data_IF_500154600316
#
_entry.id   IF_500154600316
#
_cell.length_a   1.000
_cell.length_b   1.000
_cell.length_c   1.000
_cell.angle_alpha   90.00
_cell.angle_beta   90.00
_cell.angle_gamma   90.00
#
_symmetry.space_group_name_H-M   'P 1'
#
loop_
_entity.id
_entity.type
_entity.pdbx_description
1 polymer ?
#
# COMPACT_ATOMS: atom_id res chain seq x y z
N UNK A 1 7.23 -8.11 15.35
CA UNK A 1 8.11 -8.95 15.32
C UNK A 1 8.58 -9.87 16.47
N UNK A 2 8.56 -9.57 17.50
CA UNK A 2 9.00 -10.21 18.73
C UNK A 2 8.39 -11.43 18.59
N UNK A 3 6.96 -11.72 19.06
CA UNK A 3 6.16 -12.96 18.94
C UNK A 3 6.38 -13.92 17.47
N UNK A 4 6.94 -13.42 16.58
CA UNK A 4 6.89 -14.58 15.25
C UNK A 4 8.25 -15.37 15.64
N UNK A 5 9.30 -14.41 15.68
CA UNK A 5 10.83 -15.06 15.95
C UNK A 5 10.61 -15.64 17.20
N UNK A 6 9.96 -15.67 18.78
CA UNK A 6 9.70 -16.44 19.59
C UNK A 6 9.12 -17.52 19.42
N UNK A 7 7.45 -17.46 19.05
CA UNK A 7 6.89 -19.22 19.06
C UNK A 7 6.90 -19.59 17.66
N UNK A 8 7.34 -19.07 16.04
CA UNK A 8 7.50 -19.70 15.25
C UNK A 8 8.51 -19.85 14.46
N UNK A 9 10.12 -19.11 15.09
CA UNK A 9 10.96 -19.56 14.81
C UNK A 9 11.48 -18.38 13.31
N UNK A 10 10.37 -17.69 13.15
CA UNK A 10 10.93 -16.57 12.02
C UNK A 10 12.21 -15.91 12.00
N UNK A 11 13.15 -16.19 11.20
CA UNK A 11 14.93 -15.21 11.03
C UNK A 11 14.60 -14.24 10.22
N UNK A 12 14.74 -13.06 10.92
CA UNK A 12 14.47 -11.57 10.32
C UNK A 12 16.33 -11.28 10.02
N UNK A 13 16.34 -11.26 8.34
CA UNK A 13 18.04 -10.76 7.90
C UNK A 13 17.49 -9.61 7.48
N UNK A 14 18.04 -8.12 8.32
CA UNK A 14 18.26 -7.02 7.28
C UNK A 14 19.26 -7.00 6.22
N UNK A 15 18.46 -6.76 5.03
CA UNK A 15 19.73 -6.92 4.15
C UNK A 15 18.96 -6.03 2.88
N UNK A 16 19.14 -5.78 1.26
CA UNK A 16 19.14 -5.23 0.39
C UNK A 16 19.55 -6.60 -0.64
N UNK A 17 18.27 -6.97 -1.20
CA UNK A 17 18.18 -8.45 -2.05
C UNK A 17 18.51 -7.59 -3.19
N UNK A 18 20.01 -8.00 -4.12
CA UNK A 18 20.28 -7.41 -5.13
C UNK A 18 19.63 -8.34 -6.52
N UNK A 19 19.50 -9.57 -6.54
CA UNK A 19 18.66 -10.34 -7.50
C UNK A 19 18.77 -11.72 -6.75
N UNK A 20 17.27 -12.28 -7.54
CA UNK A 20 17.39 -14.11 -7.17
C UNK A 20 17.75 -14.55 -8.56
N UNK A 21 18.33 -15.99 -8.51
CA UNK A 21 18.87 -16.40 -9.97
C UNK A 21 18.48 -18.14 -9.18
N UNK A 22 17.85 -19.11 -10.49
CA UNK A 22 18.22 -20.29 -10.26
C UNK A 22 19.10 -21.44 -10.11
N UNK A 23 19.53 -22.14 -9.57
CA UNK A 23 21.03 -23.03 -9.23
C UNK A 23 20.81 -23.85 -10.45
N UNK A 24 21.53 -25.00 -11.01
CA UNK A 24 21.57 -25.85 -11.87
C UNK A 24 20.89 -26.91 -11.29
N UNK A 25 20.16 -26.71 -9.95
CA UNK A 25 19.33 -27.88 -9.91
C UNK A 25 18.01 -27.17 -9.36
N UNK A 26 17.61 -26.06 -9.95
CA UNK A 26 16.25 -25.64 -9.86
C UNK A 26 15.75 -24.73 -8.64
N UNK A 27 17.04 -24.48 -8.13
CA UNK A 27 16.50 -23.72 -6.79
C UNK A 27 17.15 -22.43 -6.43
N UNK A 28 16.07 -21.85 -6.10
CA UNK A 28 16.37 -20.35 -5.77
C UNK A 28 17.22 -20.29 -4.78
N UNK A 29 18.18 -18.97 -6.12
CA UNK A 29 19.46 -18.39 -5.46
C UNK A 29 19.05 -16.95 -4.89
N UNK A 30 19.07 -16.13 -3.62
CA UNK A 30 18.60 -14.84 -2.53
C UNK A 30 20.42 -14.43 -3.02
N UNK A 31 21.09 -13.30 -3.86
CA UNK A 31 22.30 -12.70 -3.59
C UNK A 31 22.02 -11.19 -2.85
N UNK A 32 22.44 -11.17 -1.50
CA UNK A 32 22.02 -10.23 -0.77
C UNK A 32 23.05 -9.63 0.13
N UNK A 33 23.39 -8.55 0.59
CA UNK A 33 24.50 -7.55 1.45
C UNK A 33 23.99 -8.01 2.58
N UNK A 34 24.24 -8.41 3.60
CA UNK A 34 24.15 -8.76 5.54
C UNK A 34 24.78 -7.21 5.94
N UNK A 35 23.55 -6.62 6.38
CA UNK A 35 24.12 -5.22 6.86
C UNK A 35 24.99 -5.45 8.21
N UNK A 36 25.36 -6.17 8.66
CA UNK A 36 26.28 -6.44 10.34
C UNK A 36 27.30 -6.48 9.55
N UNK A 37 28.00 -7.64 8.04
CA UNK A 37 28.76 -8.07 7.97
C UNK A 37 29.81 -6.92 6.35
N UNK A 38 28.64 -6.21 6.22
CA UNK A 38 28.71 -5.48 4.91
C UNK A 38 29.58 -6.38 3.29
N UNK A 39 28.87 -7.50 3.58
CA UNK A 39 29.96 -8.94 3.09
C UNK A 39 28.39 -9.33 1.72
N UNK A 40 28.45 -9.35 0.35
CA UNK A 40 27.93 -10.17 -0.27
C UNK A 40 27.76 -11.98 0.53
N UNK A 41 26.48 -11.78 0.59
CA UNK A 41 25.89 -13.73 0.91
C UNK A 41 25.10 -14.32 0.06
N UNK A 42 24.86 -15.76 -0.08
CA UNK A 42 23.97 -16.67 -0.52
C UNK A 42 22.98 -17.04 0.07
N UNK A 43 21.92 -16.97 -0.24
CA UNK A 43 21.21 -17.79 0.39
C UNK A 43 20.03 -18.94 -0.46
N UNK A 44 20.05 -20.24 -0.34
CA UNK A 44 19.37 -20.97 -1.24
C UNK A 44 17.82 -21.58 -0.57
N UNK A 45 16.82 -21.21 -1.54
CA UNK A 45 15.59 -21.78 -1.06
C UNK A 45 15.02 -22.21 -1.67
N UNK A 46 13.64 -22.89 -1.37
CA UNK A 46 12.50 -23.84 -2.25
C UNK A 46 11.99 -22.88 -3.01
N UNK A 47 11.30 -21.36 -2.15
CA UNK A 47 10.06 -20.94 -2.85
C UNK A 47 10.80 -19.57 -1.91
N UNK A 48 10.61 -18.23 -3.38
CA UNK A 48 10.52 -16.91 -2.93
C UNK A 48 9.26 -16.38 -2.74
N UNK A 49 8.98 -15.64 -1.97
CA UNK A 49 7.41 -15.16 -1.75
C UNK A 49 8.19 -13.77 -1.67
N UNK A 50 7.55 -12.96 -3.53
CA UNK A 50 7.45 -11.07 -3.22
C UNK A 50 6.60 -10.40 -2.52
N UNK A 51 6.69 -9.87 -1.53
CA UNK A 51 5.81 -8.60 -0.85
C UNK A 51 6.11 -7.68 -1.25
N UNK A 52 5.44 -7.83 -2.50
CA UNK A 52 4.96 -6.42 -3.73
C UNK A 52 4.08 -5.42 -2.98
N UNK A 53 4.60 -4.26 -3.55
CA UNK A 53 3.48 -2.85 -3.10
C UNK A 53 2.32 -3.01 -3.92
N UNK A 54 1.56 -2.10 -3.13
CA UNK A 54 0.38 -2.00 -3.59
C UNK A 54 0.34 -0.64 -4.67
N UNK A 55 -0.17 -0.69 -5.82
CA UNK A 55 -0.38 0.18 -6.58
C UNK A 55 -2.27 0.70 -7.13
N UNK A 56 -1.97 1.54 -7.73
CA UNK A 56 -3.99 1.92 -8.19
C UNK A 56 -4.18 0.90 -8.83
N UNK A 57 -5.52 0.43 -8.74
CA UNK A 57 -6.65 -0.44 -9.32
C UNK A 57 -6.66 0.01 -10.45
N UNK A 58 -6.94 -1.54 -11.67
CA UNK A 58 -6.96 -0.95 -13.07
C UNK A 58 -8.14 0.13 -13.58
N UNK A 59 -9.21 0.72 -12.72
CA UNK A 59 -10.51 1.17 -12.94
C UNK A 59 -10.12 2.76 -12.66
N UNK A 60 -8.98 2.99 -12.21
CA UNK A 60 -8.77 4.68 -11.64
C UNK A 60 -8.56 5.35 -12.40
N UNK A 61 -7.88 5.50 -12.93
CA UNK A 61 -7.98 6.59 -14.48
C UNK A 61 -9.32 6.39 -15.01
N UNK A 62 -9.93 5.81 -15.85
CA UNK A 62 -11.03 5.26 -16.20
C UNK A 62 -12.27 6.35 -15.26
N UNK A 63 -12.25 5.69 -13.93
CA UNK A 63 -12.96 6.73 -12.73
C UNK A 63 -12.68 8.08 -12.61
N UNK A 64 -11.41 8.45 -12.42
CA UNK A 64 -10.64 9.93 -12.65
C UNK A 64 -11.27 10.94 -13.62
N UNK A 65 -11.53 10.17 -14.79
CA UNK A 65 -11.80 10.82 -16.36
C UNK A 65 -13.70 11.18 -16.27
N UNK A 66 -14.42 9.62 -15.48
CA UNK A 66 -15.84 9.98 -15.51
C UNK A 66 -15.97 10.92 -14.35
N UNK A 67 -15.15 11.01 -13.36
CA UNK A 67 -15.73 11.85 -11.78
C UNK A 67 -14.78 13.26 -11.84
N UNK A 68 -13.83 13.21 -12.93
CA UNK A 68 -13.35 14.57 -13.37
C UNK A 68 -12.64 15.07 -12.22
N UNK A 69 -12.06 14.11 -11.62
CA UNK A 69 -10.64 13.96 -10.24
C UNK A 69 -9.46 14.26 -10.76
N UNK A 70 -8.53 14.71 -9.84
CA UNK A 70 -6.97 14.55 -10.29
C UNK A 70 -6.28 13.90 -9.75
N UNK A 71 -5.53 12.62 -10.20
CA UNK A 71 -4.56 11.78 -9.32
C UNK A 71 -3.65 12.19 -9.13
N UNK A 72 -3.08 11.60 -7.82
CA UNK A 72 -1.32 12.17 -7.43
C UNK A 72 -0.14 11.82 -8.43
N UNK A 73 1.46 12.15 -7.76
CA UNK A 73 2.57 11.18 -8.87
C UNK A 73 2.61 9.75 -8.48
N UNK A 74 1.70 9.06 -7.77
CA UNK A 74 1.67 7.88 -7.84
C UNK A 74 0.15 7.14 -8.31
N UNK A 75 -0.86 8.02 -8.95
CA UNK A 75 -1.43 7.40 -9.65
C UNK A 75 -3.22 7.25 -8.65
N UNK A 76 -2.90 7.38 -7.34
CA UNK A 76 -4.04 7.58 -6.73
C UNK A 76 -4.90 8.68 -6.64
N UNK A 77 -6.10 8.75 -6.20
CA UNK A 77 -7.04 9.53 -5.75
C UNK A 77 -6.34 10.75 -5.08
N UNK A 78 -6.66 11.95 -5.75
CA UNK A 78 -5.37 13.08 -4.87
C UNK A 78 -6.64 13.72 -3.97
N UNK A 79 -5.75 14.14 -2.69
CA UNK A 79 -6.50 14.25 -1.79
C UNK A 79 -5.83 15.79 -0.55
N UNK A 80 -6.37 16.31 -0.12
CA UNK A 80 -5.94 17.42 0.55
C UNK A 80 -5.08 16.35 2.36
N UNK A 81 -4.24 16.53 3.10
CA UNK A 81 -3.60 16.30 3.91
C UNK A 81 -4.51 16.40 5.52
N UNK A 82 -4.88 17.70 4.75
CA UNK A 82 -5.62 18.39 6.15
C UNK A 82 -7.12 17.61 6.06
N UNK A 83 -7.86 17.24 4.72
CA UNK A 83 -9.03 17.17 4.80
C UNK A 83 -9.14 15.64 3.84
N UNK A 84 -8.58 14.63 4.53
CA UNK A 84 -7.76 13.30 4.07
C UNK A 84 -8.86 12.36 2.96
N UNK A 85 -10.43 12.74 3.63
CA UNK A 85 -11.56 12.51 2.65
C UNK A 85 -11.77 13.02 1.61
N UNK A 86 -11.49 14.00 1.23
CA UNK A 86 -11.59 14.75 0.45
C UNK A 86 -11.22 14.38 -0.80
N UNK A 87 -11.90 14.95 -2.39
CA UNK A 87 -11.30 14.74 -3.07
C UNK A 87 -11.07 16.29 -3.83
N UNK A 88 -10.37 15.97 -5.46
CA UNK A 88 -10.40 17.45 -5.91
C UNK A 88 -11.47 18.19 -6.31
N UNK A 89 -12.67 17.00 -6.12
CA UNK A 89 -14.30 17.74 -6.37
C UNK A 89 -15.45 17.38 -5.07
N UNK A 90 -15.89 19.07 -5.28
CA UNK A 90 -16.70 19.42 -3.82
C UNK A 90 -17.68 18.23 -4.24
N UNK A 91 -18.30 17.45 -3.08
CA UNK A 91 -19.20 16.29 -2.96
C UNK A 91 -18.77 14.98 -3.30
N UNK A 92 -17.61 15.13 -3.53
CA UNK A 92 -17.29 13.23 -3.51
C UNK A 92 -16.26 13.20 -3.08
N UNK A 93 -16.32 12.09 -2.47
CA UNK A 93 -15.36 11.43 -1.19
C UNK A 93 -14.37 10.38 -1.52
N UNK A 94 -13.50 9.36 -0.80
CA UNK A 94 -12.58 8.92 -0.95
C UNK A 94 -12.37 8.09 0.32
N UNK A 95 -12.27 6.79 0.61
CA UNK A 95 -11.55 5.75 1.03
C UNK A 95 -10.87 4.43 1.22
N UNK A 96 -10.21 4.24 1.62
CA UNK A 96 -9.73 2.94 1.53
C UNK A 96 -8.65 3.09 0.53
N UNK A 97 -7.86 1.73 -0.08
CA UNK A 97 -6.66 1.68 -0.57
C UNK A 97 -6.89 2.95 -1.83
N UNK A 98 -7.77 3.23 -2.73
CA UNK A 98 -8.15 3.90 -4.18
C UNK A 98 -7.43 5.23 -3.33
N UNK A 99 -7.38 5.92 -2.47
CA UNK A 99 -6.41 6.88 -1.68
C UNK A 99 -5.05 6.33 -1.54
N UNK A 100 -4.16 5.51 -1.79
CA UNK A 100 -3.06 4.92 -1.60
C UNK A 100 -2.69 4.04 -0.29
N UNK A 101 -1.69 3.08 -0.39
CA UNK A 101 -1.46 2.22 0.43
C UNK A 101 -2.42 2.02 2.10
N UNK A 102 -3.39 1.47 2.32
CA UNK A 102 -3.47 1.50 3.82
C UNK A 102 -3.67 0.41 3.90
N UNK A 103 -3.71 -0.29 5.64
CA UNK A 103 -4.35 -1.67 6.15
C UNK A 103 -5.99 -1.51 6.44
N UNK A 104 -6.47 -2.56 6.98
CA UNK A 104 -7.91 -3.00 6.91
C UNK A 104 -8.28 -1.90 7.97
N UNK A 105 -7.77 -1.47 9.28
CA UNK A 105 -8.19 -0.85 10.09
C UNK A 105 -8.37 0.52 9.39
N UNK A 106 -7.16 1.37 8.66
CA UNK A 106 -7.43 2.42 8.59
C UNK A 106 -7.90 2.55 7.56
N UNK A 107 -8.39 1.61 6.61
CA UNK A 107 -9.40 1.61 5.50
C UNK A 107 -11.16 1.47 6.15
N UNK A 108 -11.03 1.20 7.36
CA UNK A 108 -12.34 1.13 7.99
C UNK A 108 -12.63 2.84 8.42
N UNK A 109 -11.58 3.10 9.23
CA UNK A 109 -11.28 4.58 10.00
C UNK A 109 -11.84 5.71 8.74
N UNK A 110 -11.35 5.07 7.61
CA UNK A 110 -11.41 6.32 6.35
C UNK A 110 -13.29 5.95 5.82
N UNK A 111 -13.30 5.32 5.74
CA UNK A 111 -14.90 5.07 5.41
C UNK A 111 -15.69 5.60 6.43
N UNK A 112 -15.92 5.64 7.48
CA UNK A 112 -16.24 6.09 8.58
C UNK A 112 -16.29 7.55 8.58
N UNK A 113 -14.89 8.27 8.79
CA UNK A 113 -14.95 9.32 8.19
C UNK A 113 -15.21 10.27 6.50
N UNK A 114 -15.51 9.57 6.00
CA UNK A 114 -15.96 9.77 4.73
C UNK A 114 -17.14 9.76 4.42
N UNK A 115 -18.33 8.99 5.21
CA UNK A 115 -19.31 8.69 5.21
C UNK A 115 -19.85 9.83 6.10
N UNK A 116 -19.10 10.54 7.15
CA UNK A 116 -19.36 11.77 7.69
C UNK A 116 -19.23 12.68 7.32
N UNK A 117 -18.56 12.98 6.18
CA UNK A 117 -17.88 13.98 5.58
C UNK A 117 -19.12 14.22 4.41
N UNK A 118 -19.75 12.97 3.97
CA UNK A 118 -20.87 13.04 3.21
C UNK A 118 -21.79 13.20 3.33
N UNK A 119 -22.15 12.76 4.92
CA UNK A 119 -23.53 13.81 5.51
C UNK A 119 -23.58 14.98 6.16
N UNK A 120 -22.10 15.47 6.18
CA UNK A 120 -22.35 16.74 6.50
C UNK A 120 -22.39 17.84 5.56
N UNK A 121 -21.92 17.55 4.09
CA UNK A 121 -22.51 17.95 2.82
C UNK A 121 -23.62 17.62 2.68
N UNK A 122 -24.33 16.76 2.76
CA UNK A 122 -26.22 16.73 2.35
C UNK A 122 -26.50 17.49 3.47
N UNK A 123 -26.72 17.71 4.66
CA UNK A 123 -27.02 18.79 5.27
C UNK A 123 -26.37 20.14 5.21
N UNK A 124 -25.52 20.57 4.59
CA UNK A 124 -25.05 22.14 4.65
C UNK A 124 -26.29 22.51 3.13
N UNK A 125 -26.18 21.32 2.13
CA UNK A 125 -26.92 21.47 1.22
C UNK A 125 -28.26 21.91 1.61
N UNK A 126 -28.73 21.16 2.49
CA UNK A 126 -30.20 21.64 2.74
C UNK A 126 -30.64 22.60 4.11
N UNK A 127 -29.76 22.95 4.03
CA UNK A 127 -29.52 24.26 5.30
C UNK A 127 -29.88 24.04 6.40
N UNK A 128 -29.82 22.78 7.00
CA UNK A 128 -29.80 22.59 8.32
C UNK A 128 -28.35 22.77 9.13
#
# INVERSE_FOLDING_TARGET
MNRAQREYGVKYIRSRVAQIEEDENGRLVFHYEDATTSRPQQMKVDLAVLATSLIPGPGVAALSEVLDLELDEYGFFRTNPFSPTDTTREGVFTCGGCRGPSDIPQSVAQASGAAARAAQYVMEMEGM
#
